data_IF_703470651148
#
_entry.id   IF_703470651148
#
_cell.length_a   1.000
_cell.length_b   1.000
_cell.length_c   1.000
_cell.angle_alpha   90.00
_cell.angle_beta   90.00
_cell.angle_gamma   90.00
#
_symmetry.space_group_name_H-M   'P 1'
#
loop_
_entity.id
_entity.type
_entity.pdbx_description
1 polymer ?
#
# COMPACT_ATOMS: atom_id res chain seq x y z
N UNK A 1 -26.25 8.20 8.41
CA UNK A 1 -25.58 9.31 9.89
C UNK A 1 -23.93 9.73 9.39
N UNK A 2 -22.99 8.68 9.86
CA UNK A 2 -21.62 9.56 9.45
C UNK A 2 -21.15 9.63 8.41
N UNK A 3 -22.07 8.76 6.95
CA UNK A 3 -21.30 8.67 6.07
C UNK A 3 -22.01 9.94 5.11
N UNK A 4 -23.20 9.97 5.53
CA UNK A 4 -23.82 11.69 4.87
C UNK A 4 -23.01 12.60 5.48
N UNK A 5 -22.51 12.61 6.76
CA UNK A 5 -21.72 13.71 7.22
C UNK A 5 -20.31 14.02 6.49
N UNK A 6 -19.79 12.92 6.39
CA UNK A 6 -18.34 13.09 5.57
C UNK A 6 -18.68 13.51 3.92
N UNK A 7 -19.16 12.69 3.31
CA UNK A 7 -20.02 13.56 2.21
C UNK A 7 -20.41 14.63 2.02
N UNK A 8 -20.95 15.03 2.63
CA UNK A 8 -21.60 16.57 2.99
C UNK A 8 -20.43 17.64 3.43
N UNK A 9 -19.73 17.55 4.25
CA UNK A 9 -19.12 18.33 5.03
C UNK A 9 -17.59 18.54 4.82
N UNK A 10 -17.04 17.31 3.98
CA UNK A 10 -16.00 16.60 4.20
C UNK A 10 -15.16 16.54 3.18
N UNK A 11 -15.97 16.40 1.91
CA UNK A 11 -15.69 16.16 0.41
C UNK A 11 -16.15 17.44 -0.39
N UNK A 12 -14.78 17.59 -0.88
CA UNK A 12 -14.59 19.08 -2.02
C UNK A 12 -14.77 18.50 -3.18
N UNK A 13 -15.75 18.77 -4.07
CA UNK A 13 -16.11 18.62 -5.70
C UNK A 13 -15.44 19.23 -6.07
N UNK A 14 -14.57 20.71 -5.58
CA UNK A 14 -13.77 21.11 -6.39
C UNK A 14 -12.61 20.20 -6.57
N UNK A 15 -11.85 20.18 -5.79
CA UNK A 15 -10.96 19.22 -5.20
C UNK A 15 -10.53 18.01 -5.58
N UNK A 16 -12.07 16.99 -5.30
CA UNK A 16 -12.15 15.74 -5.46
C UNK A 16 -11.74 14.85 -4.54
N UNK A 17 -11.31 15.76 -3.25
CA UNK A 17 -10.99 15.20 -2.40
C UNK A 17 -11.49 15.30 -0.64
N UNK A 18 -11.19 14.90 0.32
CA UNK A 18 -11.72 14.53 1.54
C UNK A 18 -10.48 15.55 2.20
N UNK A 19 -11.28 16.44 3.33
CA UNK A 19 -10.21 17.51 3.56
C UNK A 19 -10.53 17.61 4.95
N UNK A 20 -10.01 17.61 6.07
CA UNK A 20 -10.02 18.04 7.32
C UNK A 20 -11.42 19.58 7.64
N UNK A 21 -11.76 19.76 8.74
CA UNK A 21 -12.92 20.49 8.45
C UNK A 21 -12.49 21.12 9.93
N UNK A 22 -12.15 22.56 10.05
CA UNK A 22 -11.86 23.63 11.14
C UNK A 22 -13.09 24.02 11.53
N UNK A 23 -13.09 24.65 13.17
CA UNK A 23 -13.89 24.22 14.35
C UNK A 23 -15.31 25.47 13.64
N UNK A 24 -15.39 26.57 12.58
CA UNK A 24 -15.82 27.48 12.12
C UNK A 24 -16.93 27.19 10.61
N UNK A 25 -16.64 25.41 10.42
CA UNK A 25 -16.91 25.26 9.17
C UNK A 25 -16.70 24.87 8.15
N UNK A 26 -15.21 25.50 7.78
CA UNK A 26 -14.67 25.96 6.68
C UNK A 26 -13.76 24.28 6.55
N UNK A 27 -13.12 24.29 5.51
CA UNK A 27 -12.35 22.90 5.01
C UNK A 27 -11.17 23.45 4.74
N UNK A 28 -10.39 23.13 5.52
CA UNK A 28 -8.58 22.68 5.31
C UNK A 28 -8.49 22.66 3.37
N UNK A 29 -7.19 23.28 3.36
CA UNK A 29 -6.28 23.00 1.88
C UNK A 29 -5.48 21.98 1.78
N UNK A 30 -5.68 21.27 2.73
CA UNK A 30 -4.15 20.17 3.13
C UNK A 30 -4.77 18.92 2.63
N UNK A 31 -3.74 18.27 1.45
CA UNK A 31 -3.81 16.93 0.99
C UNK A 31 -3.38 16.04 1.83
N UNK A 32 -3.36 15.51 2.64
CA UNK A 32 -2.75 14.76 3.47
C UNK A 32 -3.03 13.18 3.32
N UNK A 33 -1.90 12.17 3.32
CA UNK A 33 -2.12 10.58 3.30
C UNK A 33 -3.09 10.08 4.25
N UNK A 34 -3.61 10.76 5.26
CA UNK A 34 -4.88 10.55 6.36
C UNK A 34 -6.13 9.92 5.83
N UNK A 35 -6.49 10.94 4.35
CA UNK A 35 -7.67 11.02 3.84
C UNK A 35 -7.56 9.76 3.24
N UNK A 36 -6.86 9.38 2.58
CA UNK A 36 -7.10 8.00 2.50
C UNK A 36 -7.63 6.84 3.18
N UNK A 37 -7.44 6.64 4.35
CA UNK A 37 -8.09 5.96 5.16
C UNK A 37 -9.81 5.97 5.01
N UNK A 38 -10.09 6.77 4.78
CA UNK A 38 -11.26 6.34 3.75
C UNK A 38 -11.28 5.26 3.09
N UNK A 39 -10.75 4.85 2.62
CA UNK A 39 -10.59 3.79 1.26
C UNK A 39 -10.94 1.98 2.01
N UNK A 40 -10.36 2.15 3.56
CA UNK A 40 -11.02 1.18 4.50
C UNK A 40 -12.45 1.27 4.77
N UNK A 41 -13.37 2.12 4.07
CA UNK A 41 -14.50 1.93 4.78
C UNK A 41 -15.40 2.48 3.19
N UNK A 42 -16.93 2.47 2.80
CA UNK A 42 -18.01 2.22 2.03
C UNK A 42 -18.30 3.23 1.97
N UNK A 43 -16.94 4.65 2.81
CA UNK A 43 -18.12 6.35 2.83
C UNK A 43 -18.13 7.06 1.53
N UNK A 44 -17.72 6.57 0.61
CA UNK A 44 -16.94 7.87 -1.13
C UNK A 44 -18.17 6.41 -1.94
N UNK A 45 -18.43 6.73 -2.80
CA UNK A 45 -19.21 6.16 -3.59
C UNK A 45 -18.26 6.02 -4.90
N UNK A 46 -18.90 5.33 -6.01
CA UNK A 46 -17.76 4.54 -7.25
C UNK A 46 -17.14 5.88 -7.98
N UNK A 47 -17.75 7.08 -8.09
CA UNK A 47 -17.73 8.09 -8.95
C UNK A 47 -16.45 8.96 -8.25
N UNK A 48 -17.09 9.43 -6.63
CA UNK A 48 -16.15 10.06 -5.81
C UNK A 48 -14.59 9.32 -5.73
N UNK A 49 -14.83 8.14 -5.13
CA UNK A 49 -13.48 6.88 -5.28
C UNK A 49 -12.97 7.17 -6.51
N UNK A 50 -12.95 7.06 -7.62
CA UNK A 50 -12.24 7.08 -8.67
C UNK A 50 -11.12 8.36 -9.12
N UNK A 51 -11.97 9.41 -8.44
CA UNK A 51 -11.73 11.13 -8.26
C UNK A 51 -10.30 11.35 -7.57
N UNK A 52 -10.69 10.48 -6.25
CA UNK A 52 -10.04 10.02 -5.02
C UNK A 52 -8.68 9.85 -5.20
N UNK A 53 -8.97 8.29 -6.10
CA UNK A 53 -7.93 8.00 -6.26
C UNK A 53 -6.92 8.31 -7.18
N UNK A 54 -7.68 8.77 -8.42
CA UNK A 54 -6.40 9.76 -9.06
C UNK A 54 -5.56 10.65 -8.66
N UNK A 55 -6.03 11.33 -7.44
CA UNK A 55 -4.44 11.71 -7.00
C UNK A 55 -3.31 10.91 -6.49
N UNK A 56 -3.49 9.39 -6.23
CA UNK A 56 -2.58 8.47 -6.17
C UNK A 56 -1.56 8.92 -7.27
N UNK A 57 -2.13 9.04 -8.19
CA UNK A 57 -1.10 8.78 -9.70
C UNK A 57 -0.78 10.05 -10.21
N UNK A 58 -1.01 11.48 -9.34
CA UNK A 58 -0.88 12.12 -9.94
C UNK A 58 0.33 12.86 -9.94
N UNK A 59 1.70 13.20 -10.48
CA UNK A 59 3.03 13.63 -9.97
C UNK A 59 2.86 14.94 -9.83
N UNK A 60 1.88 15.99 -9.27
CA UNK A 60 1.72 16.77 -8.79
C UNK A 60 1.26 16.61 -7.29
N UNK A 61 0.80 15.75 -6.59
CA UNK A 61 0.44 15.49 -5.76
C UNK A 61 1.21 13.82 -4.87
N UNK A 62 0.55 13.24 -5.16
CA UNK A 62 1.14 11.57 -4.55
C UNK A 62 2.47 10.58 -5.20
N UNK A 63 1.92 11.12 -6.32
CA UNK A 63 3.28 9.97 -7.14
C UNK A 63 4.29 10.84 -7.26
N UNK A 64 5.24 10.28 -6.94
CA UNK A 64 6.76 10.69 -6.14
C UNK A 64 7.68 9.62 -6.40
N UNK A 65 9.02 9.87 -6.51
CA UNK A 65 10.10 8.81 -6.72
C UNK A 65 9.66 7.85 -5.47
N UNK A 66 9.35 8.10 -4.31
CA UNK A 66 9.17 7.39 -3.18
C UNK A 66 7.82 7.64 -2.97
N UNK A 67 6.66 6.33 -3.14
CA UNK A 67 5.57 6.74 -2.43
C UNK A 67 4.88 5.99 -1.02
N UNK A 68 4.27 6.93 -0.52
CA UNK A 68 3.32 8.21 -0.97
C UNK A 68 3.59 8.72 0.49
N UNK A 69 4.26 10.30 -0.17
CA UNK A 69 4.50 11.00 0.93
C UNK A 69 3.23 11.88 1.62
N UNK A 70 3.57 11.86 2.97
CA UNK A 70 2.44 12.34 3.80
C UNK A 70 1.87 13.66 3.60
N UNK A 71 2.20 14.74 2.70
CA UNK A 71 1.40 15.63 2.43
C UNK A 71 1.84 15.49 0.82
N UNK A 72 0.78 16.08 -0.16
CA UNK A 72 0.56 16.48 -1.48
C UNK A 72 2.08 17.37 -1.81
N UNK A 73 2.74 16.88 -3.28
CA UNK A 73 4.00 17.75 -3.14
C UNK A 73 3.88 19.20 -3.42
N UNK A 74 2.29 19.62 -4.12
CA UNK A 74 1.57 20.91 -4.79
C UNK A 74 1.35 21.75 -3.16
N UNK A 75 1.70 21.33 -2.35
CA UNK A 75 1.61 22.29 -1.43
C UNK A 75 2.57 22.86 -0.68
N UNK A 76 2.62 24.29 -0.32
CA UNK A 76 3.73 25.35 -0.08
C UNK A 76 4.02 24.43 1.01
N UNK A 77 3.58 23.98 1.84
CA UNK A 77 4.46 23.49 3.19
C UNK A 77 5.26 21.94 2.83
N UNK A 78 5.30 21.16 1.85
CA UNK A 78 6.14 20.39 0.96
C UNK A 78 7.11 20.21 0.98
N UNK A 79 8.44 19.19 1.54
CA UNK A 79 9.61 19.22 1.85
C UNK A 79 10.42 17.98 1.26
N UNK A 80 10.74 18.42 0.10
CA UNK A 80 11.36 16.82 -0.66
C UNK A 80 12.26 16.31 -0.33
N UNK A 81 13.11 16.48 0.86
CA UNK A 81 13.47 15.84 2.01
C UNK A 81 12.79 15.06 3.13
N UNK A 82 11.39 14.74 3.20
CA UNK A 82 10.53 14.36 3.59
C UNK A 82 10.93 14.43 5.54
N UNK A 83 10.55 15.80 5.47
CA UNK A 83 10.53 16.41 6.85
C UNK A 83 9.45 16.06 7.33
N UNK A 84 9.63 14.75 8.19
CA UNK A 84 8.37 14.27 9.29
C UNK A 84 6.91 14.42 8.44
N UNK A 85 5.61 15.25 8.98
CA UNK A 85 4.41 14.99 7.73
C UNK A 85 4.05 16.02 6.85
N UNK A 86 5.75 16.31 6.32
CA UNK A 86 5.67 17.25 5.22
C UNK A 86 6.32 16.59 4.33
N UNK A 87 6.02 15.69 3.78
CA UNK A 87 6.20 15.16 3.05
C UNK A 87 7.26 13.89 2.91
N UNK A 88 7.75 13.28 4.38
CA UNK A 88 7.83 12.26 4.81
C UNK A 88 6.87 10.86 4.47
N UNK A 89 7.46 9.64 3.97
CA UNK A 89 6.84 8.76 3.22
C UNK A 89 7.45 7.49 4.48
N UNK A 90 5.99 7.29 5.06
CA UNK A 90 5.51 6.73 6.72
C UNK A 90 4.96 5.02 6.42
N UNK A 91 6.00 3.95 6.71
CA UNK A 91 5.36 3.27 6.18
C UNK A 91 4.17 2.53 6.41
N UNK A 92 3.89 2.65 7.54
CA UNK A 92 2.42 2.41 8.06
C UNK A 92 1.45 3.17 7.13
N UNK A 93 1.66 4.54 7.17
CA UNK A 93 0.56 4.92 6.42
C UNK A 93 0.33 4.87 4.76
N UNK A 94 1.43 4.54 4.63
CA UNK A 94 1.65 3.30 3.23
C UNK A 94 0.70 2.47 3.07
N UNK A 95 0.92 1.21 4.28
CA UNK A 95 0.36 0.28 4.18
C UNK A 95 -0.83 0.12 3.94
N UNK A 96 -1.50 0.95 5.55
CA UNK A 96 -2.93 1.15 4.86
C UNK A 96 -4.04 1.69 3.65
N UNK A 97 -3.20 2.93 2.87
CA UNK A 97 -3.36 2.93 1.45
C UNK A 97 -3.52 1.64 0.78
N UNK A 98 -2.35 1.25 0.48
CA UNK A 98 -2.56 -0.32 -0.52
C UNK A 98 -3.57 -1.27 0.08
N UNK A 99 -3.41 -1.53 0.98
CA UNK A 99 -5.09 -2.15 2.00
C UNK A 99 -6.13 -2.30 1.46
N UNK A 100 -6.69 -0.64 1.59
CA UNK A 100 -7.49 0.32 1.24
C UNK A 100 -7.79 0.03 -0.57
N UNK A 101 -6.64 -0.03 -1.03
CA UNK A 101 -6.89 0.26 -2.32
C UNK A 101 -6.99 -1.59 -3.04
N UNK A 102 -6.33 -2.16 -2.48
CA UNK A 102 -6.65 -3.64 -2.28
C UNK A 102 -8.09 -3.79 -2.49
N UNK A 103 -8.71 -4.04 -0.70
CA UNK A 103 -9.77 -3.61 -0.59
C UNK A 103 -11.33 -3.39 -1.90
N UNK A 104 -10.90 -2.30 -2.17
CA UNK A 104 -11.59 -1.52 -2.95
C UNK A 104 -12.08 -1.84 -4.93
N UNK A 105 -10.75 -2.68 -4.83
CA UNK A 105 -10.11 -3.16 -6.31
C UNK A 105 -9.56 -2.71 -7.34
N UNK A 106 -8.43 -1.57 -6.76
CA UNK A 106 -7.38 -0.73 -7.33
C UNK A 106 -6.14 -2.03 -7.34
N UNK A 107 -6.08 -3.04 -7.43
CA UNK A 107 -5.50 -3.98 -7.50
C UNK A 107 -4.11 -3.86 -7.89
N UNK A 108 -3.91 -3.49 -9.08
CA UNK A 108 -2.39 -2.90 -10.16
C UNK A 108 -2.10 -1.52 -9.68
N UNK A 109 -2.93 -0.58 -8.93
CA UNK A 109 -2.00 0.23 -8.39
C UNK A 109 -1.87 0.25 -6.72
N UNK A 110 -2.38 -0.93 -6.30
CA UNK A 110 -1.61 -1.83 -4.77
C UNK A 110 -0.74 -2.16 -5.21
N UNK A 111 -0.81 -3.00 -6.22
CA UNK A 111 0.47 -3.56 -6.62
C UNK A 111 1.86 -2.87 -6.67
N UNK A 112 1.79 -1.61 -7.54
CA UNK A 112 2.67 -0.78 -7.92
C UNK A 112 3.23 0.31 -6.90
N UNK A 113 1.90 0.37 -6.03
CA UNK A 113 2.95 1.16 -4.80
C UNK A 113 3.67 0.27 -4.12
N UNK A 114 2.86 -1.22 -3.57
CA UNK A 114 3.73 -1.86 -3.22
C UNK A 114 4.96 -2.01 -3.34
N UNK A 115 4.92 -2.52 -4.32
CA UNK A 115 6.65 -2.61 -5.30
C UNK A 115 7.17 -1.21 -5.28
N UNK A 116 6.81 -0.44 -5.33
CA UNK A 116 7.55 1.20 -5.04
C UNK A 116 8.12 1.09 -3.91
N UNK A 117 6.94 1.49 -2.78
CA UNK A 117 7.81 1.46 -1.44
C UNK A 117 8.60 0.18 -0.88
N UNK A 118 8.49 -1.18 -0.98
CA UNK A 118 9.07 -2.04 -1.22
C UNK A 118 10.57 -1.42 -1.46
N UNK A 119 10.69 -1.05 -2.60
CA UNK A 119 12.56 -1.26 -3.70
C UNK A 119 13.06 -0.15 -2.89
N UNK A 120 12.30 1.04 -3.04
CA UNK A 120 12.64 2.63 -2.19
C UNK A 120 13.67 2.05 -0.57
N UNK A 121 13.13 1.46 0.44
CA UNK A 121 12.39 1.09 1.69
C UNK A 121 14.39 0.12 1.00
N UNK A 122 14.27 -1.21 0.46
CA UNK A 122 15.05 -1.97 0.36
C UNK A 122 16.84 -1.08 -0.01
N UNK A 123 16.63 -0.26 -0.92
CA UNK A 123 17.76 0.08 -1.61
C UNK A 123 18.08 1.69 -0.06
N UNK A 124 17.05 2.06 0.83
CA UNK A 124 18.02 2.68 1.73
C UNK A 124 18.71 2.04 2.40
N UNK A 125 17.77 0.64 2.80
CA UNK A 125 18.46 -0.76 3.69
C UNK A 125 19.83 -0.86 3.17
N UNK A 126 20.33 -1.08 2.25
CA UNK A 126 21.34 -1.33 1.40
C UNK A 126 22.36 -0.35 1.72
N UNK A 127 21.83 0.78 1.65
CA UNK A 127 23.02 1.81 1.82
C UNK A 127 23.45 2.61 3.03
N UNK A 128 22.39 2.05 4.09
CA UNK A 128 22.80 2.60 5.31
C UNK A 128 22.79 1.79 6.52
N UNK A 129 22.77 0.29 6.17
CA UNK A 129 22.85 -0.97 6.65
C UNK A 129 21.56 -0.98 8.12
N UNK A 130 20.83 -0.56 7.99
CA UNK A 130 19.22 -0.23 8.64
C UNK A 130 17.84 0.05 8.36
N UNK A 131 17.16 0.08 9.15
CA UNK A 131 15.95 0.72 9.13
C UNK A 131 15.25 2.05 9.47
N UNK A 132 14.99 2.99 8.96
CA UNK A 132 14.28 4.26 9.52
C UNK A 132 12.88 4.65 9.59
N UNK A 133 12.37 5.51 10.60
CA UNK A 133 11.46 5.78 11.02
C UNK A 133 10.43 6.41 10.00
N UNK A 134 10.93 6.92 8.98
CA UNK A 134 10.16 7.67 7.48
C UNK A 134 11.51 7.53 6.57
N UNK A 135 10.66 8.11 5.31
CA UNK A 135 11.78 8.03 4.34
C UNK A 135 11.26 9.21 3.33
N UNK A 136 12.53 9.90 2.57
CA UNK A 136 12.23 11.16 1.93
C UNK A 136 11.55 10.46 0.75
N UNK A 137 10.56 11.25 -0.12
CA UNK A 137 9.91 10.94 -1.63
C UNK A 137 10.14 11.38 -2.39
N UNK A 138 11.44 12.14 -2.68
CA UNK A 138 11.96 12.98 -3.70
C UNK A 138 13.42 11.93 -4.11
N UNK A 139 14.20 11.13 -2.76
CA UNK A 139 15.17 10.82 -3.04
C UNK A 139 15.13 9.47 -2.49
N UNK A 140 16.50 8.05 -2.84
CA UNK A 140 16.22 7.17 -1.99
C UNK A 140 17.45 7.28 -0.94
N UNK A 141 16.87 8.25 0.24
CA UNK A 141 17.24 8.41 1.72
C UNK A 141 16.44 8.34 2.70
N UNK A 142 16.93 7.94 4.25
CA UNK A 142 15.99 8.45 5.08
C UNK A 142 15.28 9.75 4.98
N UNK A 143 13.96 9.63 5.83
CA UNK A 143 13.90 10.87 5.73
C UNK A 143 13.99 11.85 6.70
N UNK A 144 14.41 13.03 6.60
CA UNK A 144 15.25 14.93 6.96
C UNK A 144 14.81 14.54 8.59
N UNK A 145 15.65 13.92 9.10
CA UNK A 145 15.33 13.63 10.79
C UNK A 145 14.91 12.69 11.37
N UNK A 146 14.90 11.31 10.51
CA UNK A 146 14.18 10.42 10.48
C UNK A 146 15.31 9.72 11.85
N UNK A 147 14.40 8.54 12.38
CA UNK A 147 14.85 8.19 13.31
C UNK A 147 15.65 7.11 12.91
N UNK A 148 16.91 6.55 12.86
CA UNK A 148 17.51 5.12 12.42
C UNK A 148 17.24 4.21 13.63
N UNK A 149 17.76 3.03 13.35
CA UNK A 149 17.15 1.47 13.73
C UNK A 149 15.55 1.52 14.25
N UNK A 150 15.12 1.99 13.80
CA UNK A 150 13.61 2.09 13.96
C UNK A 150 12.36 0.72 12.68
N UNK A 151 12.52 -0.77 13.72
CA UNK A 151 11.79 -1.29 13.14
C UNK A 151 10.46 -1.19 13.23
N UNK A 152 9.90 -0.66 14.14
CA UNK A 152 8.26 -0.32 14.39
C UNK A 152 7.28 -0.60 13.16
N UNK A 153 6.73 0.49 12.67
CA UNK A 153 6.09 -0.04 11.22
C UNK A 153 6.75 0.18 10.05
N UNK A 154 8.36 0.06 10.32
CA UNK A 154 9.67 -0.12 9.36
C UNK A 154 9.67 -1.74 8.88
N UNK A 155 9.18 -2.40 9.95
CA UNK A 155 9.04 -3.75 9.50
C UNK A 155 8.16 -4.45 8.39
N UNK A 156 7.00 -3.51 8.14
CA UNK A 156 5.61 -3.74 7.59
C UNK A 156 5.99 -3.86 5.75
N UNK A 157 6.91 -3.06 4.85
CA UNK A 157 7.83 -3.12 3.62
C UNK A 157 8.61 -5.15 3.79
N UNK A 158 9.23 -5.25 4.40
CA UNK A 158 9.93 -7.01 4.20
C UNK A 158 9.23 -7.99 4.80
N UNK A 159 8.25 -7.80 5.17
CA UNK A 159 7.43 -8.64 5.35
C UNK A 159 6.08 -8.34 4.97
N UNK A 160 5.26 -7.60 5.81
CA UNK A 160 3.57 -7.67 5.14
C UNK A 160 3.34 -7.08 3.77
N UNK A 161 4.42 -6.14 2.98
CA UNK A 161 4.03 -5.54 2.24
C UNK A 161 4.36 -6.87 0.83
N UNK A 162 5.71 -7.51 1.31
CA UNK A 162 5.87 -8.26 0.10
C UNK A 162 5.13 -9.41 0.19
N UNK A 163 4.56 -10.21 1.33
CA UNK A 163 4.19 -11.19 1.35
C UNK A 163 2.64 -11.18 0.62
N UNK A 164 2.19 -10.08 1.54
CA UNK A 164 0.51 -10.12 1.15
C UNK A 164 0.03 -9.27 -0.22
N UNK A 165 1.46 -8.65 -0.82
CA UNK A 165 0.68 -7.76 -2.09
C UNK A 165 1.79 -7.25 -3.11
N UNK A 166 2.96 -8.17 -2.69
CA UNK A 166 4.13 -8.47 -3.55
C UNK A 166 4.01 -9.73 -4.45
N UNK A 167 3.83 -10.75 -3.50
CA UNK A 167 3.98 -12.13 -3.66
C UNK A 167 2.45 -12.74 -3.49
N UNK A 168 1.42 -11.58 -3.22
CA UNK A 168 0.49 -11.68 -3.32
C UNK A 168 -0.42 -12.92 -2.39
N UNK A 169 0.19 -13.56 -1.25
CA UNK A 169 -0.13 -14.59 -0.64
C UNK A 169 -0.97 -14.17 0.60
N UNK A 170 -2.33 -14.54 0.73
CA UNK A 170 -3.23 -13.83 2.03
C UNK A 170 -3.68 -15.60 2.37
N UNK A 171 -3.59 -15.53 3.73
CA UNK A 171 -4.47 -17.25 4.64
C UNK A 171 -5.55 -16.48 5.13
N UNK A 172 -6.94 -17.02 4.86
CA UNK A 172 -8.00 -17.41 5.69
C UNK A 172 -8.02 -18.71 6.66
N UNK A 173 -7.23 -18.95 7.83
CA UNK A 173 -7.13 -20.00 8.14
C UNK A 173 -8.48 -20.68 8.45
N UNK A 174 -9.31 -19.66 8.87
CA UNK A 174 -11.04 -20.11 9.33
C UNK A 174 -11.74 -20.99 8.15
N UNK A 175 -11.41 -20.35 6.95
CA UNK A 175 -12.07 -20.98 5.99
C UNK A 175 -10.88 -22.09 5.33
N UNK A 176 -9.71 -22.29 5.80
CA UNK A 176 -8.49 -23.44 5.09
C UNK A 176 -8.50 -22.92 4.15
N UNK A 177 -8.61 -21.06 3.39
CA UNK A 177 -8.53 -20.77 1.70
C UNK A 177 -7.05 -20.03 2.09
N UNK A 178 -6.04 -20.44 1.28
CA UNK A 178 -4.69 -19.78 0.74
C UNK A 178 -5.11 -18.67 -0.59
N UNK A 179 -5.18 -17.42 -0.42
CA UNK A 179 -5.82 -16.71 -1.68
C UNK A 179 -4.22 -15.95 -2.48
N UNK A 180 -3.74 -16.33 -4.04
CA UNK A 180 -2.73 -16.12 -4.30
C UNK A 180 -2.59 -15.12 -5.72
N UNK A 181 -2.87 -13.62 -5.21
CA UNK A 181 -2.82 -12.90 -6.36
C UNK A 181 -1.76 -12.70 -6.97
N UNK A 182 -1.44 -13.38 -8.70
CA UNK A 182 -0.13 -13.35 -9.35
C UNK A 182 0.02 -12.38 -10.02
N UNK A 183 0.75 -11.33 -9.35
CA UNK A 183 1.55 -9.93 -10.11
C UNK A 183 2.56 -9.99 -11.08
N UNK A 184 3.50 -10.88 -10.61
CA UNK A 184 4.79 -10.94 -11.23
C UNK A 184 5.11 -12.14 -12.00
N UNK A 185 6.02 -11.99 -13.11
CA UNK A 185 6.19 -12.77 -13.94
C UNK A 185 7.30 -13.75 -13.83
N UNK A 186 8.05 -13.15 -12.98
CA UNK A 186 9.47 -14.00 -12.99
C UNK A 186 8.92 -15.40 -11.82
N UNK A 187 9.52 -16.57 -11.70
CA UNK A 187 9.52 -17.27 -10.94
C UNK A 187 9.50 -17.03 -9.22
N UNK A 188 8.94 -17.15 -8.39
CA UNK A 188 8.58 -16.63 -7.34
C UNK A 188 7.38 -17.60 -6.46
N UNK A 189 7.82 -17.53 -4.83
CA UNK A 189 7.44 -17.90 -3.84
C UNK A 189 7.62 -17.79 -2.51
N UNK A 190 7.24 -18.94 -1.26
CA UNK A 190 7.41 -19.22 -0.27
C UNK A 190 7.57 -20.03 0.29
N UNK A 191 8.71 -20.39 1.15
CA UNK A 191 9.02 -21.86 1.75
C UNK A 191 8.42 -21.45 2.95
N UNK A 192 7.95 -22.59 4.04
CA UNK A 192 7.60 -22.67 5.42
C UNK A 192 6.44 -21.90 6.06
N UNK A 193 5.40 -21.49 4.98
CA UNK A 193 4.57 -19.95 5.70
C UNK A 193 3.80 -21.07 6.30
N UNK A 194 3.29 -19.90 7.55
CA UNK A 194 2.54 -20.46 8.65
C UNK A 194 1.39 -20.51 8.17
N UNK A 195 0.45 -21.66 8.18
CA UNK A 195 -1.30 -21.48 7.89
C UNK A 195 -1.57 -22.40 9.59
N UNK A 196 -2.11 -21.17 9.94
CA UNK A 196 -2.47 -21.31 11.40
C UNK A 196 -1.75 -21.93 11.98
N UNK A 197 -2.14 -22.97 13.97
CA UNK A 197 -1.27 -23.10 14.48
C UNK A 197 -0.26 -24.37 14.21
N UNK A 198 -0.18 -25.14 13.28
CA UNK A 198 0.63 -26.18 13.34
C UNK A 198 0.50 -26.75 11.76
N UNK A 199 -0.37 -25.81 10.47
CA UNK A 199 0.24 -26.09 9.18
C UNK A 199 1.38 -25.19 8.64
N UNK A 200 1.96 -25.80 7.59
CA UNK A 200 3.08 -25.13 6.92
C UNK A 200 2.57 -25.34 5.62
N UNK A 201 2.81 -23.97 4.71
CA UNK A 201 2.37 -24.26 3.21
C UNK A 201 3.90 -24.14 2.45
N UNK A 202 4.47 -23.95 1.28
CA UNK A 202 5.35 -23.79 0.33
C UNK A 202 4.99 -23.66 -0.99
N UNK A 203 5.13 -22.56 -1.60
CA UNK A 203 4.40 -22.15 -2.32
C UNK A 203 5.37 -21.60 -3.28
N UNK A 204 5.66 -22.47 -4.73
CA UNK A 204 6.26 -21.48 -5.82
C UNK A 204 5.27 -21.63 -7.28
N UNK A 205 5.66 -20.15 -7.86
CA UNK A 205 4.89 -19.80 -9.00
C UNK A 205 5.77 -19.89 -9.87
N UNK A 206 5.33 -20.63 -11.04
CA UNK A 206 7.05 -20.38 -12.32
C UNK A 206 6.43 -19.43 -12.88
N UNK A 207 8.10 -18.96 -13.72
CA UNK A 207 7.78 -17.76 -14.24
C UNK A 207 6.55 -17.89 -15.37
N UNK A 208 6.06 -16.80 -15.99
CA UNK A 208 5.20 -16.09 -16.82
C UNK A 208 5.86 -15.72 -18.10
N UNK A 209 5.05 -15.48 -19.36
CA UNK A 209 5.69 -14.65 -20.52
C UNK A 209 4.74 -13.36 -21.03
N UNK A 210 3.78 -13.37 -19.57
CA UNK A 210 2.68 -12.27 -19.74
C UNK A 210 1.80 -12.30 -18.60
N UNK A 211 1.10 -11.46 -18.15
CA UNK A 211 0.25 -11.29 -16.73
C UNK A 211 -1.14 -12.00 -17.06
N UNK A 212 -1.73 -12.24 -18.44
CA UNK A 212 -2.79 -13.13 -18.83
C UNK A 212 -2.80 -14.85 -18.51
N UNK A 213 -1.33 -15.07 -19.05
CA UNK A 213 -1.17 -16.55 -18.94
C UNK A 213 -1.49 -16.62 -17.75
N UNK A 214 -2.21 -18.02 -17.45
CA UNK A 214 -2.73 -19.02 -16.09
C UNK A 214 -1.31 -19.50 -15.64
N UNK A 215 -1.26 -18.93 -14.42
CA UNK A 215 0.08 -19.28 -13.29
C UNK A 215 0.13 -20.67 -13.16
N UNK A 216 1.33 -21.36 -13.35
CA UNK A 216 1.30 -22.61 -12.53
C UNK A 216 2.40 -22.63 -10.95
N UNK A 217 1.51 -23.27 -10.66
CA UNK A 217 1.78 -23.53 -8.75
C UNK A 217 1.96 -25.00 -8.25
N UNK A 218 3.35 -25.09 -7.79
CA UNK A 218 3.91 -25.92 -6.71
C UNK A 218 3.47 -25.62 -5.66
N UNK A 219 2.74 -26.62 -4.84
CA UNK A 219 2.04 -26.33 -3.29
C UNK A 219 3.08 -28.00 -2.60
N UNK A 220 3.42 -27.83 -1.45
CA UNK A 220 3.74 -28.76 -0.48
C UNK A 220 3.22 -27.83 0.93
N UNK A 221 2.27 -28.61 1.65
CA UNK A 221 1.48 -28.53 2.72
C UNK A 221 1.17 -29.82 3.63
N UNK A 222 1.15 -29.43 5.06
CA UNK A 222 1.30 -31.02 5.77
C UNK A 222 -0.06 -30.67 6.48
N UNK A 223 -0.74 -29.45 6.32
CA UNK A 223 -2.72 -29.21 6.49
C UNK A 223 -3.57 -29.36 4.65
N UNK A 224 -4.39 -29.58 5.14
CA UNK A 224 -5.53 -29.27 3.72
C UNK A 224 -6.13 -27.76 3.90
N UNK A 225 -5.84 -27.20 2.87
CA UNK A 225 -6.44 -26.08 2.19
C UNK A 225 -7.06 -26.08 0.92
N UNK A 226 -7.55 -25.00 0.73
CA UNK A 226 -8.27 -24.84 -0.89
C UNK A 226 -7.19 -23.66 -1.25
N UNK A 227 -6.32 -23.86 -2.45
CA UNK A 227 -5.66 -22.58 -2.94
C UNK A 227 -6.36 -22.25 -3.89
N UNK A 228 -6.43 -20.46 -3.92
CA UNK A 228 -7.31 -19.58 -5.11
C UNK A 228 -6.44 -18.78 -5.31
N UNK A 229 -6.26 -19.18 -7.05
CA UNK A 229 -5.01 -18.64 -7.72
C UNK A 229 -6.39 -16.96 -8.64
N UNK A 230 -5.18 -16.35 -8.23
CA UNK A 230 -6.27 -15.13 -9.17
C UNK A 230 -4.88 -14.28 -10.13
N UNK A 231 -5.15 -13.80 -11.44
CA UNK A 231 -4.00 -12.98 -11.90
C UNK A 231 -4.92 -12.03 -13.32
N UNK A 232 -3.89 -11.59 -13.79
CA UNK A 232 -4.42 -10.24 -14.87
C UNK A 232 -5.72 -9.53 -14.36
N UNK A 233 -6.67 -9.00 -14.93
CA UNK A 233 -7.94 -8.78 -14.52
C UNK A 233 -9.26 -9.42 -14.20
N UNK A 234 -8.72 -10.94 -13.74
CA UNK A 234 -9.92 -11.35 -13.36
C UNK A 234 -9.96 -11.54 -12.08
#
# INVERSE_FOLDING_TARGET
>A
MLKEYINKHLWSDKENFLFDQYADGSLSSTKGIHAYWALLTDVLDKERLDKFVAHLEDKETFNRLHRIPSLAANNPKYKENGRYWQGGVWPGATYMVITGLMDKGYKQLAHDIAMNHYQNVFEVYKKTGTFWEYYAPESVEPGFMARPDFIGWTGLPPVSVLIEYILGIRSNVYEKKLYVEVNLLEEHGIREYPFGKEGVVSLLVKARSSKEQEPVAEVQSNVPFELILTWGDK
#
